data_IF_734384557323
#
_entry.id   IF_734384557323
#
_cell.length_a   1.000
_cell.length_b   1.000
_cell.length_c   1.000
_cell.angle_alpha   90.00
_cell.angle_beta   90.00
_cell.angle_gamma   90.00
#
_symmetry.space_group_name_H-M   'P 1'
#
loop_
_entity.id
_entity.type
_entity.pdbx_description
1 polymer ?
#
# COMPACT_ATOMS: atom_id res chain seq x y z
N UNK A 1 -16.09 25.25 21.76
CA UNK A 1 -15.63 23.75 21.91
C UNK A 1 -15.70 23.37 20.35
N UNK A 2 -14.92 24.10 19.53
CA UNK A 2 -14.56 23.68 18.22
C UNK A 2 -13.03 22.95 17.73
N UNK A 3 -12.29 21.80 18.32
CA UNK A 3 -11.00 21.23 18.22
C UNK A 3 -10.88 20.40 16.92
N UNK A 4 -10.66 21.16 15.76
CA UNK A 4 -10.35 21.26 14.81
C UNK A 4 -9.31 19.72 14.59
N UNK A 5 -9.80 18.72 14.08
CA UNK A 5 -8.96 17.27 14.21
C UNK A 5 -7.19 18.13 13.27
N UNK A 6 -6.83 19.40 13.32
CA UNK A 6 -5.79 19.40 12.47
C UNK A 6 -4.50 19.94 13.49
N UNK A 7 -4.95 19.59 15.06
CA UNK A 7 -4.07 19.59 16.15
C UNK A 7 -3.11 18.56 16.58
N UNK A 8 -3.97 17.19 16.43
CA UNK A 8 -4.11 16.22 17.15
C UNK A 8 -2.70 15.20 16.49
N UNK A 9 -2.57 15.60 15.38
CA UNK A 9 -1.10 14.93 14.39
C UNK A 9 0.18 15.45 14.58
N UNK A 10 1.09 16.32 15.44
CA UNK A 10 2.23 16.70 15.73
C UNK A 10 3.08 15.69 16.18
N UNK A 11 4.04 14.98 15.22
CA UNK A 11 4.85 13.94 15.74
C UNK A 11 6.29 14.79 15.27
N UNK A 12 6.90 14.77 16.31
CA UNK A 12 8.25 15.13 16.54
C UNK A 12 9.36 14.40 15.90
N UNK A 13 9.01 14.21 14.71
CA UNK A 13 10.30 12.95 13.88
C UNK A 13 10.86 13.56 12.57
N UNK A 14 10.79 15.04 12.80
CA UNK A 14 11.19 16.17 11.49
C UNK A 14 12.85 16.02 11.92
N UNK A 15 13.77 15.32 10.87
CA UNK A 15 15.17 15.54 10.74
C UNK A 15 16.03 14.80 10.12
N UNK A 16 15.88 13.48 9.70
CA UNK A 16 16.49 12.38 9.39
C UNK A 16 16.90 11.95 7.94
N UNK A 17 16.03 12.28 6.99
CA UNK A 17 15.91 11.78 6.06
C UNK A 17 16.88 12.95 4.25
N UNK A 18 17.65 12.83 3.39
CA UNK A 18 18.46 13.32 3.09
C UNK A 18 17.77 14.20 1.91
N UNK A 19 17.75 15.42 0.75
CA UNK A 19 17.12 16.45 0.47
C UNK A 19 17.19 16.62 -1.22
N UNK A 20 17.71 15.48 -1.79
CA UNK A 20 17.37 15.80 -3.01
C UNK A 20 15.57 15.14 -3.52
N UNK A 21 15.18 15.81 -3.29
CA UNK A 21 13.61 15.62 -3.37
C UNK A 21 12.39 15.65 -4.40
N UNK A 22 13.66 15.32 -5.65
CA UNK A 22 12.77 15.46 -6.96
C UNK A 22 12.34 14.40 -7.69
N UNK A 23 13.30 13.26 -7.58
CA UNK A 23 13.18 12.04 -7.79
C UNK A 23 12.43 11.10 -7.13
N UNK A 24 11.65 10.56 -8.17
CA UNK A 24 10.96 9.34 -6.98
C UNK A 24 12.01 8.21 -7.35
N UNK A 25 12.94 7.94 -6.19
CA UNK A 25 13.98 7.16 -5.89
C UNK A 25 12.43 5.54 -5.95
N UNK A 26 12.74 4.54 -7.10
CA UNK A 26 12.29 3.13 -7.10
C UNK A 26 12.40 2.46 -5.89
N UNK A 27 12.37 2.12 -4.89
CA UNK A 27 12.12 1.14 -3.89
C UNK A 27 13.19 0.05 -4.64
N UNK A 28 14.44 -0.74 -4.55
CA UNK A 28 14.98 -2.01 -4.68
C UNK A 28 14.95 -3.07 -3.85
N UNK A 29 14.91 -2.70 -2.18
CA UNK A 29 15.06 -3.53 -1.54
C UNK A 29 13.73 -3.41 -0.61
N UNK A 30 13.34 -4.42 0.52
CA UNK A 30 12.74 -4.30 1.85
C UNK A 30 13.02 -2.81 2.21
N UNK A 31 13.67 -2.46 2.79
CA UNK A 31 14.68 -1.91 3.96
C UNK A 31 14.17 -0.14 3.26
N UNK A 32 14.40 0.27 1.65
CA UNK A 32 13.77 1.40 0.49
C UNK A 32 11.90 1.41 0.39
N UNK A 33 11.41 0.23 0.80
CA UNK A 33 10.40 -0.04 0.89
C UNK A 33 9.54 0.40 2.37
N UNK A 34 10.09 -0.10 3.15
CA UNK A 34 9.57 0.68 4.76
C UNK A 34 10.02 2.01 4.84
N UNK A 35 11.43 2.73 4.85
CA UNK A 35 11.47 3.74 4.49
C UNK A 35 10.43 4.86 4.03
N UNK A 36 10.57 4.15 2.46
CA UNK A 36 8.67 4.88 1.83
C UNK A 36 7.93 4.79 2.35
N UNK A 37 7.51 3.78 3.05
CA UNK A 37 6.10 3.76 3.49
C UNK A 37 5.83 4.86 4.60
N UNK A 38 7.05 4.96 5.46
CA UNK A 38 7.23 5.46 7.15
C UNK A 38 7.00 7.11 6.14
N UNK A 39 7.86 7.24 5.68
CA UNK A 39 8.04 8.79 4.98
C UNK A 39 6.78 9.36 4.80
N UNK A 40 6.55 8.47 3.36
CA UNK A 40 5.27 8.92 3.05
C UNK A 40 3.83 9.06 3.68
N UNK A 41 3.95 8.01 4.71
CA UNK A 41 2.75 8.40 5.53
C UNK A 41 2.80 9.79 6.61
N UNK A 42 3.94 10.02 7.02
CA UNK A 42 4.24 10.96 7.85
C UNK A 42 4.19 12.31 7.12
N UNK A 43 4.37 12.26 5.58
CA UNK A 43 3.79 13.60 4.80
C UNK A 43 2.66 13.66 4.75
N UNK A 44 1.46 12.48 4.56
CA UNK A 44 0.25 12.47 4.50
C UNK A 44 -0.47 13.23 5.93
N UNK A 45 0.56 12.73 6.80
CA UNK A 45 -0.33 12.81 8.74
C UNK A 45 -0.04 14.38 8.86
N UNK A 46 0.88 14.76 8.37
CA UNK A 46 1.52 15.98 8.85
C UNK A 46 1.02 17.00 7.49
N UNK A 47 0.17 17.10 6.96
CA UNK A 47 -0.59 17.37 5.95
C UNK A 47 -2.16 17.41 6.56
N UNK A 48 -2.01 16.95 7.81
CA UNK A 48 -4.01 16.91 7.87
C UNK A 48 -4.59 15.55 7.20
N UNK A 49 -3.54 14.93 6.26
CA UNK A 49 -4.68 13.90 5.45
C UNK A 49 -5.39 12.87 6.42
N UNK A 50 -6.49 12.66 6.38
CA UNK A 50 -7.28 11.65 7.32
C UNK A 50 -7.50 10.48 6.73
N UNK A 51 -7.78 10.42 5.15
CA UNK A 51 -7.54 9.66 4.48
C UNK A 51 -6.98 8.42 3.74
N UNK A 52 -6.15 7.92 4.13
CA UNK A 52 -4.98 7.12 2.78
C UNK A 52 -5.58 5.55 2.60
N UNK A 53 -4.37 5.80 1.35
CA UNK A 53 -4.68 4.17 0.74
C UNK A 53 -3.02 4.01 0.30
N UNK A 54 -2.87 2.53 0.84
CA UNK A 54 -1.67 2.07 0.90
C UNK A 54 -1.74 0.61 0.18
N UNK A 55 -0.99 0.72 -0.77
CA UNK A 55 -0.51 -0.76 -1.84
C UNK A 55 0.83 -0.89 -1.83
N UNK A 56 0.66 -2.01 -1.17
CA UNK A 56 1.48 -3.05 -1.62
C UNK A 56 1.69 -4.40 -2.58
N UNK A 57 2.71 -4.94 -3.01
CA UNK A 57 2.50 -6.09 -4.04
C UNK A 57 1.60 -7.13 -3.33
N UNK A 58 1.19 -8.22 -3.72
CA UNK A 58 0.87 -9.50 -3.08
C UNK A 58 1.66 -10.48 -2.52
N UNK A 59 0.95 -10.91 -1.76
CA UNK A 59 2.53 -12.14 -1.21
C UNK A 59 4.14 -11.04 -0.88
N UNK A 60 3.97 -9.72 -0.73
CA UNK A 60 5.31 -9.27 -0.60
C UNK A 60 5.56 -8.79 0.46
N UNK A 61 6.78 -10.06 1.66
CA UNK A 61 6.88 -9.57 2.93
C UNK A 61 7.59 -8.72 3.35
N UNK A 62 7.62 -7.81 4.28
CA UNK A 62 8.15 -6.88 4.94
C UNK A 62 9.46 -6.77 5.91
N UNK A 63 8.95 -8.66 6.26
CA UNK A 63 9.96 -9.18 7.28
C UNK A 63 9.70 -9.02 8.62
N UNK A 64 8.86 -8.25 8.94
CA UNK A 64 8.43 -7.88 10.47
C UNK A 64 7.95 -9.02 11.19
N UNK A 65 7.39 -10.23 10.86
CA UNK A 65 6.92 -11.15 11.34
C UNK A 65 8.24 -12.52 11.61
N UNK A 66 9.32 -11.74 11.98
CA UNK A 66 10.29 -12.94 11.75
C UNK A 66 11.27 -13.49 10.47
N UNK A 67 10.60 -13.66 9.42
CA UNK A 67 11.15 -14.20 8.28
C UNK A 67 12.55 -13.49 7.76
N UNK A 68 13.43 -13.09 7.81
CA UNK A 68 14.38 -12.03 7.50
C UNK A 68 14.87 -12.33 5.84
N UNK A 69 14.84 -13.42 5.42
CA UNK A 69 14.93 -14.29 3.92
C UNK A 69 14.53 -13.05 3.13
N UNK A 70 14.64 -11.47 2.80
CA UNK A 70 14.07 -10.29 2.40
C UNK A 70 13.35 -11.03 1.09
N UNK A 71 12.42 -10.94 0.94
CA UNK A 71 11.26 -11.62 -0.68
C UNK A 71 11.87 -10.36 -1.57
N UNK A 72 12.77 -10.87 -2.46
CA UNK A 72 13.39 -9.58 -3.59
C UNK A 72 12.03 -9.29 -3.90
N UNK A 73 12.25 -7.62 -4.27
CA UNK A 73 10.87 -6.98 -5.56
C UNK A 73 11.38 -7.36 -6.93
N UNK A 74 10.98 -8.58 -7.01
CA UNK A 74 10.85 -9.55 -8.41
C UNK A 74 9.40 -10.32 -8.22
N UNK A 75 8.72 -9.92 -9.27
CA UNK A 75 7.20 -10.35 -9.61
C UNK A 75 7.30 -11.60 -9.87
N UNK A 76 8.13 -12.32 -10.08
CA UNK A 76 8.78 -14.28 -10.55
C UNK A 76 8.53 -14.69 -9.10
N UNK A 77 9.51 -14.11 -8.40
CA UNK A 77 9.40 -14.57 -6.95
C UNK A 77 8.18 -14.36 -5.67
N UNK A 78 7.13 -13.75 -6.50
CA UNK A 78 5.62 -13.49 -5.59
C UNK A 78 5.01 -14.72 -5.18
N UNK A 79 4.63 -15.53 -5.03
CA UNK A 79 4.27 -16.60 -4.29
C UNK A 79 2.52 -15.85 -4.16
N UNK A 80 1.87 -15.37 -5.62
CA UNK A 80 0.71 -14.38 -5.38
C UNK A 80 -0.48 -15.23 -4.85
N UNK A 81 -0.46 -16.65 -5.87
CA UNK A 81 -1.58 -17.11 -5.28
C UNK A 81 -1.18 -18.36 -4.41
N UNK A 82 -0.37 -18.02 -3.31
CA UNK A 82 -0.13 -18.88 -2.30
C UNK A 82 -0.80 -17.95 -0.70
N UNK A 83 -2.11 -18.18 -0.67
CA UNK A 83 -2.71 -17.42 0.26
C UNK A 83 -2.13 -17.13 1.32
N UNK A 84 -1.72 -18.17 2.20
CA UNK A 84 -0.98 -18.07 3.43
C UNK A 84 0.04 -16.90 3.38
N UNK A 85 1.09 -16.72 2.34
CA UNK A 85 1.85 -15.83 2.06
C UNK A 85 1.50 -14.13 2.19
N UNK A 86 0.23 -14.28 0.82
CA UNK A 86 -0.43 -12.85 1.14
C UNK A 86 -1.01 -12.40 2.38
N UNK A 87 -1.77 -13.96 2.88
CA UNK A 87 -2.02 -12.94 4.11
C UNK A 87 -1.09 -13.18 5.09
N UNK A 88 -0.09 -13.41 5.43
CA UNK A 88 1.10 -13.10 6.20
C UNK A 88 1.69 -11.75 5.43
N UNK A 89 1.62 -11.24 4.05
CA UNK A 89 2.04 -9.81 3.81
C UNK A 89 0.72 -8.66 4.61
N UNK A 90 -0.42 -9.25 4.42
CA UNK A 90 -1.31 -8.17 4.76
C UNK A 90 -1.27 -7.73 6.08
N UNK A 91 -0.16 -8.97 6.87
CA UNK A 91 -0.58 -8.48 8.52
C UNK A 91 0.56 -7.89 8.42
N UNK A 92 1.79 -8.33 7.86
CA UNK A 92 3.15 -7.31 8.24
C UNK A 92 3.14 -5.92 7.45
N UNK A 93 2.54 -5.36 6.79
CA UNK A 93 2.04 -3.97 6.36
C UNK A 93 1.40 -3.61 7.44
N UNK A 94 -0.03 -4.01 8.00
CA UNK A 94 -0.35 -3.83 9.51
C UNK A 94 0.27 -3.71 10.84
N UNK A 95 1.14 -4.73 10.58
CA UNK A 95 1.93 -4.62 12.09
C UNK A 95 3.16 -3.07 11.55
N UNK A 96 3.06 -3.19 10.78
CA UNK A 96 4.17 -1.72 10.05
C UNK A 96 3.65 -0.46 10.45
N UNK A 97 2.14 -0.27 10.37
CA UNK A 97 1.27 0.82 10.92
C UNK A 97 1.03 0.98 11.89
N UNK A 98 1.01 -0.33 13.04
CA UNK A 98 1.29 -0.13 14.43
C UNK A 98 2.05 0.50 15.15
N UNK A 99 3.04 0.10 14.07
CA UNK A 99 4.33 0.41 14.79
C UNK A 99 4.93 1.69 14.41
N UNK A 100 4.69 2.18 13.44
CA UNK A 100 4.44 3.31 13.20
C UNK A 100 3.83 4.33 13.82
N UNK A 101 1.99 4.08 14.23
CA UNK A 101 1.49 4.94 14.70
C UNK A 101 1.43 4.68 16.17
N UNK A 102 2.17 4.33 16.88
CA UNK A 102 2.87 3.79 18.36
C UNK A 102 2.15 5.34 19.20
N UNK A 103 2.76 6.33 18.52
CA UNK A 103 2.39 7.95 19.14
C UNK A 103 1.25 8.47 19.28
N UNK A 104 0.11 7.45 18.64
CA UNK A 104 -1.23 7.75 18.57
C UNK A 104 -2.24 6.71 18.81
N UNK A 105 -1.53 5.38 19.32
CA UNK A 105 -1.90 4.43 19.99
C UNK A 105 -3.20 4.16 20.66
N UNK A 106 -3.56 5.74 21.60
CA UNK A 106 -5.07 5.36 22.24
C UNK A 106 -5.84 5.66 21.00
N UNK A 107 -6.62 4.56 20.94
CA UNK A 107 -7.79 4.47 19.94
C UNK A 107 -7.32 3.95 18.53
N UNK A 108 -6.35 3.20 18.42
CA UNK A 108 -5.53 2.54 17.10
C UNK A 108 -6.92 1.55 17.03
N UNK A 109 -7.15 1.37 15.57
CA UNK A 109 -8.11 -0.15 15.97
C UNK A 109 -7.36 -0.95 14.00
N UNK A 110 -7.06 -1.87 14.33
CA UNK A 110 -6.18 -3.03 12.81
C UNK A 110 -7.98 -3.55 12.70
N UNK A 111 -8.41 -3.29 11.50
CA UNK A 111 -9.38 -4.22 11.07
C UNK A 111 -9.27 -5.35 10.18
N UNK A 112 -9.18 -6.36 9.85
CA UNK A 112 -8.60 -7.89 9.47
C UNK A 112 -10.14 -7.87 8.40
N UNK A 113 -9.77 -8.35 7.31
CA UNK A 113 -10.76 -8.73 6.38
C UNK A 113 -11.69 -10.04 6.85
N UNK A 114 -11.80 -10.58 7.83
CA UNK A 114 -12.27 -11.56 8.97
C UNK A 114 -11.22 -12.28 9.86
N UNK A 115 -12.10 -12.63 10.82
CA UNK A 115 -11.54 -13.19 12.03
C UNK A 115 -10.66 -14.03 11.57
N UNK A 116 -10.10 -15.42 11.22
CA UNK A 116 -9.61 -16.04 11.50
C UNK A 116 -7.68 -15.30 10.88
N UNK A 117 -7.99 -14.03 10.30
CA UNK A 117 -6.89 -12.92 10.31
C UNK A 117 -6.57 -11.97 11.07
N UNK A 118 -7.45 -11.89 11.98
CA UNK A 118 -7.58 -11.21 13.22
C UNK A 118 -6.92 -12.29 14.52
N UNK A 119 -7.34 -12.96 14.81
CA UNK A 119 -7.31 -14.51 15.81
C UNK A 119 -5.56 -14.54 14.85
N UNK A 120 -5.16 -14.47 14.00
CA UNK A 120 -3.29 -14.62 14.06
C UNK A 120 -2.55 -13.67 14.22
N UNK A 121 -3.21 -12.55 13.72
CA UNK A 121 -2.23 -11.11 14.42
C UNK A 121 -2.34 -10.65 15.80
N UNK A 122 -3.37 -10.91 16.57
CA UNK A 122 -3.32 -11.26 18.11
C UNK A 122 -2.42 -12.55 18.56
N UNK A 123 -2.38 -13.35 17.92
CA UNK A 123 -1.79 -14.50 18.41
C UNK A 123 0.11 -14.29 18.33
N UNK A 124 0.30 -13.72 16.97
CA UNK A 124 1.50 -12.83 16.69
C UNK A 124 2.43 -12.34 17.58
N UNK A 125 1.70 -10.81 17.06
CA UNK A 125 2.15 -9.78 17.64
C UNK A 125 1.84 -9.75 19.62
N UNK A 126 1.30 -9.89 19.61
CA UNK A 126 0.79 -9.80 21.58
C UNK A 126 0.66 -8.46 21.67
N UNK A 127 -0.24 -7.68 20.93
CA UNK A 127 -0.29 -6.14 21.20
C UNK A 127 -0.89 -6.24 22.75
N UNK A 128 -0.48 -5.00 23.23
CA UNK A 128 -0.70 -4.36 24.83
C UNK A 128 -1.67 -3.58 24.38
N UNK A 129 -2.72 -3.82 25.51
CA UNK A 129 -3.77 -3.19 25.33
C UNK A 129 -3.56 -1.45 25.47
N UNK A 130 -2.60 -1.09 25.69
CA UNK A 130 -2.12 0.38 25.12
C UNK A 130 -1.72 0.47 23.87
N UNK A 131 -1.32 -0.38 23.09
CA UNK A 131 -0.85 0.07 21.73
C UNK A 131 -1.74 -0.53 20.77
N UNK A 132 -3.08 -0.68 20.86
CA UNK A 132 -3.95 -0.54 20.41
C UNK A 132 -4.93 -1.58 20.31
N UNK A 133 -6.64 -1.91 18.93
CA UNK A 133 -7.36 -2.60 19.03
C UNK A 133 -6.76 -3.66 18.01
N UNK A 134 -7.09 -5.18 17.77
CA UNK A 134 -7.15 -5.99 16.36
C UNK A 134 -8.46 -6.25 16.60
N UNK A 135 -9.48 -5.82 15.70
CA UNK A 135 -11.17 -6.26 15.53
C UNK A 135 -10.61 -7.05 14.09
N UNK A 136 -12.06 -7.83 13.59
CA UNK A 136 -12.44 -8.05 12.26
C UNK A 136 -13.73 -7.77 11.67
N UNK A 137 -13.89 -7.59 10.67
CA UNK A 137 -15.64 -7.44 9.88
C UNK A 137 -16.23 -8.34 10.24
N UNK A 138 -17.36 -8.01 10.73
CA UNK A 138 -18.95 -8.97 10.90
C UNK A 138 -18.71 -9.94 10.18
N UNK A 139 -18.91 -10.94 10.23
CA UNK A 139 -19.36 -12.15 8.98
C UNK A 139 -20.76 -11.97 8.97
N UNK A 140 -21.12 -12.31 7.34
CA UNK A 140 -22.39 -12.47 7.23
C UNK A 140 -23.37 -13.07 7.97
N UNK A 141 -24.81 -12.73 8.62
CA UNK A 141 -25.68 -12.90 9.19
C UNK A 141 -25.92 -14.47 7.82
N UNK A 142 -26.53 -15.51 8.69
CA UNK A 142 -27.03 -16.81 7.72
C UNK A 142 -28.06 -16.50 6.91
N UNK A 143 -28.70 -14.91 6.85
CA UNK A 143 -30.45 -14.40 6.96
C UNK A 143 -30.53 -13.69 5.31
N UNK A 144 -31.43 -14.42 4.49
CA UNK A 144 -31.52 -13.65 2.77
C UNK A 144 -31.69 -11.76 3.37
N UNK A 145 -32.91 -11.29 4.40
CA UNK A 145 -33.75 -10.24 3.95
C UNK A 145 -33.11 -9.44 5.27
N UNK A 146 -33.03 -8.07 5.30
CA UNK A 146 -32.28 -6.96 5.80
C UNK A 146 -30.95 -6.76 6.63
N UNK A 147 -30.11 -6.96 5.65
CA UNK A 147 -28.44 -7.19 6.57
C UNK A 147 -27.94 -6.39 5.86
N UNK A 148 -28.04 -5.56 5.06
CA UNK A 148 -27.01 -4.25 4.83
C UNK A 148 -27.00 -2.98 5.55
N UNK A 149 -28.44 -3.04 5.73
CA UNK A 149 -28.64 -1.52 7.14
C UNK A 149 -27.87 -1.95 8.11
N UNK A 150 -28.49 -3.03 8.69
CA UNK A 150 -28.12 -3.57 9.67
C UNK A 150 -26.71 -3.79 10.24
N UNK A 151 -25.20 -4.28 9.04
CA UNK A 151 -24.53 -4.49 9.22
C UNK A 151 -23.66 -2.96 9.47
N UNK A 152 -24.13 -1.71 8.73
CA UNK A 152 -23.59 -0.47 9.17
C UNK A 152 -23.67 -0.58 10.29
N UNK A 153 -24.44 -0.10 10.75
CA UNK A 153 -25.25 0.33 12.72
C UNK A 153 -24.27 -0.71 13.03
N UNK A 154 -24.28 -1.72 13.04
CA UNK A 154 -23.01 -2.72 14.19
C UNK A 154 -21.68 -2.70 14.03
N UNK A 155 -21.42 -2.29 12.79
CA UNK A 155 -19.94 -1.94 12.53
C UNK A 155 -19.77 -0.64 12.94
N UNK A 156 -20.44 0.03 12.90
CA UNK A 156 -20.34 1.58 13.58
C UNK A 156 -20.36 1.51 15.42
N UNK A 157 -20.94 0.76 15.75
CA UNK A 157 -21.26 -0.11 17.13
C UNK A 157 -19.78 -0.09 17.61
N UNK A 158 -19.60 -1.73 16.70
CA UNK A 158 -17.93 -1.79 17.50
C UNK A 158 -16.79 -1.10 17.39
N UNK A 159 -16.84 -0.17 16.38
CA UNK A 159 -15.62 0.59 16.16
C UNK A 159 -15.77 1.99 17.71
N UNK A 160 -17.46 2.49 17.08
CA UNK A 160 -17.62 3.48 18.50
C UNK A 160 -17.17 2.75 20.34
N UNK A 161 -17.73 1.70 20.23
CA UNK A 161 -17.82 0.47 21.53
C UNK A 161 -15.59 0.31 21.83
N UNK A 162 -15.23 -0.13 21.11
CA UNK A 162 -13.68 0.05 20.88
C UNK A 162 -12.92 1.47 21.01
N UNK A 163 -13.44 2.34 20.89
CA UNK A 163 -12.99 3.69 21.07
C UNK A 163 -11.87 4.09 20.10
N UNK A 164 -12.16 3.71 18.88
CA UNK A 164 -11.75 3.78 17.39
C UNK A 164 -11.11 5.14 17.40
N UNK A 165 -10.17 5.64 17.31
CA UNK A 165 -10.25 7.30 16.38
C UNK A 165 -9.13 6.94 15.25
N UNK A 166 -8.24 6.51 15.15
CA UNK A 166 -7.37 6.17 13.69
C UNK A 166 -8.05 4.36 13.59
N UNK A 167 -8.38 4.21 12.14
CA UNK A 167 -8.88 2.57 12.11
C UNK A 167 -7.79 2.49 10.32
N UNK A 168 -7.44 1.16 11.04
CA UNK A 168 -6.44 0.61 9.71
C UNK A 168 -6.98 -0.70 9.38
N UNK A 169 -7.52 -0.68 8.05
CA UNK A 169 -8.24 -1.31 7.29
C UNK A 169 -7.36 -2.45 6.40
N UNK A 170 -7.45 -3.57 6.81
CA UNK A 170 -6.51 -4.46 6.28
C UNK A 170 -7.19 -5.51 5.23
N UNK A 171 -6.74 -5.25 4.14
CA UNK A 171 -7.17 -6.09 2.74
C UNK A 171 -8.80 -5.91 2.61
N UNK A 172 -10.09 -5.25 3.04
CA UNK A 172 -11.01 -5.16 2.55
C UNK A 172 -11.70 -5.69 1.31
N UNK A 173 -12.83 -6.15 1.18
CA UNK A 173 -13.37 -6.62 0.35
C UNK A 173 -14.62 -5.96 -0.08
N UNK A 174 -15.08 -5.74 -1.33
CA UNK A 174 -16.21 -4.74 -1.71
C UNK A 174 -17.19 -4.32 -0.98
N UNK A 175 -17.76 -5.62 -0.32
CA UNK A 175 -18.32 -5.37 0.59
C UNK A 175 -18.44 -4.51 2.51
N UNK A 176 -17.18 -4.49 2.52
CA UNK A 176 -16.74 -4.06 3.58
C UNK A 176 -16.11 -2.53 3.45
N UNK A 177 -15.63 -2.56 2.15
CA UNK A 177 -15.43 -0.99 1.48
C UNK A 177 -16.98 0.13 1.62
N UNK A 178 -17.94 -0.81 1.07
CA UNK A 178 -19.06 -0.56 1.04
C UNK A 178 -19.07 0.67 2.73
N UNK A 179 -19.22 -0.36 3.69
CA UNK A 179 -19.11 -0.45 5.17
C UNK A 179 -18.41 0.96 5.62
N UNK A 180 -17.36 1.12 5.00
CA UNK A 180 -15.87 1.94 5.66
C UNK A 180 -16.13 2.93 4.44
N UNK A 181 -17.18 2.79 3.77
CA UNK A 181 -17.36 3.92 2.57
C UNK A 181 -18.35 4.94 3.78
N UNK A 182 -19.56 4.05 4.46
CA UNK A 182 -20.65 4.84 5.09
C UNK A 182 -20.23 5.41 6.84
N UNK A 183 -19.16 4.09 6.96
CA UNK A 183 -18.40 5.02 7.94
C UNK A 183 -17.69 6.43 8.07
N UNK A 184 -16.82 6.33 7.07
CA UNK A 184 -16.59 7.64 6.49
C UNK A 184 -17.54 8.80 6.36
N UNK A 185 -18.66 8.48 6.17
CA UNK A 185 -19.51 9.40 5.67
C UNK A 185 -20.31 10.17 6.71
N UNK A 186 -20.20 9.13 7.84
CA UNK A 186 -20.62 9.30 9.20
C UNK A 186 -20.15 10.11 10.13
N UNK A 187 -18.29 10.02 10.24
CA UNK A 187 -17.14 10.12 11.10
C UNK A 187 -16.67 11.05 10.26
N UNK A 188 -16.86 11.97 9.16
CA UNK A 188 -16.16 12.68 8.42
C UNK A 188 -15.08 12.70 8.83
N UNK A 189 -14.44 14.08 9.38
CA UNK A 189 -12.82 14.13 9.56
C UNK A 189 -12.37 14.10 11.00
N UNK A 190 -13.48 13.05 11.45
CA UNK A 190 -13.12 12.75 12.99
C UNK A 190 -12.69 11.54 13.47
N UNK A 191 -12.13 10.83 12.32
CA UNK A 191 -11.55 9.72 12.68
C UNK A 191 -10.59 9.18 11.28
N UNK A 192 -9.39 9.05 11.86
CA UNK A 192 -8.52 8.44 10.57
C UNK A 192 -8.67 7.46 9.74
N UNK A 193 -8.97 7.00 8.62
CA UNK A 193 -8.86 5.89 8.27
C UNK A 193 -7.95 5.98 7.13
N UNK A 194 -7.01 4.38 7.37
CA UNK A 194 -5.95 3.71 6.39
C UNK A 194 -6.32 2.61 5.60
N UNK A 195 -6.33 2.71 4.57
CA UNK A 195 -6.68 1.44 3.74
C UNK A 195 -5.63 0.65 2.95
N UNK A 196 -4.86 -0.59 3.83
CA UNK A 196 -4.26 -1.18 3.21
C UNK A 196 -4.38 -2.54 2.35
N UNK A 197 -3.95 -2.34 0.87
CA UNK A 197 -3.81 -3.16 0.04
C UNK A 197 -5.29 -3.51 0.02
N UNK A 198 -6.06 -2.39 -0.20
CA UNK A 198 -7.76 -2.19 -0.95
C UNK A 198 -7.85 -2.12 -2.44
N UNK A 199 -6.68 -2.43 -3.10
CA UNK A 199 -6.60 -2.50 -4.74
C UNK A 199 -7.40 -1.53 -5.55
N UNK A 200 -8.05 -0.38 -4.63
CA UNK A 200 -8.92 0.42 -5.31
C UNK A 200 -8.42 0.87 -6.70
N UNK A 201 -7.50 1.03 -6.96
CA UNK A 201 -6.19 1.53 -8.36
C UNK A 201 -6.12 -0.03 -9.09
N UNK A 202 -5.16 0.57 -9.86
CA UNK A 202 -4.88 -0.18 -10.85
C UNK A 202 -5.63 -1.53 -11.40
N UNK A 203 -5.18 -2.77 -11.67
CA UNK A 203 -5.99 -4.25 -11.89
C UNK A 203 -6.26 -4.64 -10.42
N UNK A 204 -7.45 -4.08 -10.07
CA UNK A 204 -7.54 -4.94 -9.14
C UNK A 204 -7.81 -5.83 -8.45
N UNK A 205 -8.35 -7.32 -7.32
CA UNK A 205 -8.22 -8.32 -7.03
C UNK A 205 -8.98 -8.84 -8.20
N UNK A 206 -8.13 -10.00 -8.68
CA UNK A 206 -9.29 -11.13 -9.99
C UNK A 206 -10.45 -11.74 -9.56
N UNK A 207 -10.67 -11.44 -8.48
CA UNK A 207 -11.73 -11.97 -7.80
C UNK A 207 -12.93 -11.67 -7.58
N UNK A 208 -12.64 -9.96 -7.05
CA UNK A 208 -14.05 -8.95 -7.22
C UNK A 208 -13.86 -7.55 -7.90
N UNK A 209 -14.29 -7.29 -8.60
CA UNK A 209 -14.53 -6.11 -9.55
C UNK A 209 -14.96 -5.18 -8.59
N UNK A 210 -14.27 -4.12 -8.23
CA UNK A 210 -15.35 -2.71 -7.78
C UNK A 210 -15.93 -2.14 -8.74
N UNK A 211 -17.18 -1.79 -8.50
CA UNK A 211 -17.92 -0.95 -9.92
C UNK A 211 -17.37 0.04 -10.00
N UNK A 212 -17.34 0.75 -11.46
CA UNK A 212 -16.45 1.98 -11.41
C UNK A 212 -17.23 3.03 -10.78
N UNK A 213 -18.30 3.42 -10.45
CA UNK A 213 -18.99 4.27 -9.91
C UNK A 213 -18.00 4.54 -8.49
N UNK A 214 -18.66 3.61 -7.81
CA UNK A 214 -18.17 3.50 -6.58
C UNK A 214 -16.56 3.71 -6.28
N UNK A 215 -15.43 3.15 -7.12
CA UNK A 215 -14.26 3.39 -7.39
C UNK A 215 -13.81 4.83 -7.86
N UNK A 216 -14.65 5.59 -8.14
CA UNK A 216 -14.13 6.79 -8.52
C UNK A 216 -14.79 8.05 -7.09
N UNK A 217 -15.79 7.29 -6.48
CA UNK A 217 -16.25 7.52 -5.07
C UNK A 217 -15.02 7.60 -4.55
N UNK A 218 -14.37 5.79 -4.18
CA UNK A 218 -12.81 5.80 -3.15
C UNK A 218 -12.29 6.49 -3.47
N UNK A 219 -11.82 6.99 -4.71
CA UNK A 219 -10.22 7.51 -4.83
C UNK A 219 -10.47 9.38 -5.04
N UNK A 220 -12.11 9.54 -5.01
CA UNK A 220 -12.13 11.28 -4.69
C UNK A 220 -11.87 11.33 -3.23
N UNK A 221 -12.11 10.14 -2.40
CA UNK A 221 -12.14 10.38 -1.11
C UNK A 221 -11.09 10.13 -0.02
N UNK A 222 -9.87 8.92 -0.99
CA UNK A 222 -9.52 8.86 -0.16
C UNK A 222 -7.27 8.59 -1.13
N UNK A 223 -6.77 9.09 -0.28
CA UNK A 223 -5.21 9.91 -0.96
C UNK A 223 -4.50 8.37 -1.43
N UNK A 224 -3.81 8.24 -2.49
CA UNK A 224 -3.40 7.22 -2.41
C UNK A 224 -1.69 7.68 -2.19
N UNK A 225 -0.61 7.04 -1.00
CA UNK A 225 0.11 7.86 -0.30
C UNK A 225 1.31 6.84 -0.63
N UNK A 226 1.16 5.74 -0.51
CA UNK A 226 2.65 5.10 -1.12
C UNK A 226 1.83 3.74 -1.41
N UNK A 227 2.41 3.53 -3.02
CA UNK A 227 1.52 2.39 -4.21
C UNK A 227 2.61 1.74 -4.93
N UNK A 228 2.56 0.26 -4.68
CA UNK A 228 3.30 -0.54 -5.14
C UNK A 228 2.99 -1.88 -5.92
N UNK A 229 3.07 -1.24 -7.45
CA UNK A 229 2.18 -2.84 -7.59
C UNK A 229 3.43 -3.01 -9.08
N UNK A 230 3.38 -4.47 -9.48
CA UNK A 230 3.93 -4.96 -11.04
C UNK A 230 3.04 -5.05 -11.91
N UNK A 231 3.15 -4.71 -13.32
CA UNK A 231 2.03 -4.66 -14.36
C UNK A 231 2.29 -6.35 -14.88
N UNK A 232 2.12 -6.13 -16.11
CA UNK A 232 1.48 -7.81 -16.83
C UNK A 232 3.16 -7.97 -17.19
N UNK A 233 3.89 -7.30 -17.73
CA UNK A 233 5.52 -7.69 -17.87
C UNK A 233 5.77 -7.37 -16.58
N UNK A 234 6.94 -8.93 -16.75
CA UNK A 234 7.90 -9.46 -15.74
C UNK A 234 8.70 -8.42 -15.35
N UNK A 235 8.70 -8.34 -13.44
CA UNK A 235 9.69 -7.53 -13.10
C UNK A 235 9.30 -5.58 -13.73
N UNK A 236 8.19 -5.45 -14.10
CA UNK A 236 8.05 -4.29 -14.32
C UNK A 236 7.02 -3.58 -13.37
N UNK A 237 7.12 -2.27 -12.85
CA UNK A 237 6.57 -2.13 -11.39
C UNK A 237 6.18 -0.64 -11.48
N UNK A 238 5.11 -0.49 -11.42
CA UNK A 238 4.73 0.88 -10.71
C UNK A 238 4.28 1.37 -9.51
N UNK A 239 5.37 2.64 -9.40
CA UNK A 239 5.66 3.33 -7.93
C UNK A 239 4.84 4.52 -7.73
N UNK A 240 4.35 4.77 -7.05
CA UNK A 240 3.56 6.25 -6.66
C UNK A 240 4.16 6.63 -5.14
N UNK A 241 4.47 7.28 -4.86
CA UNK A 241 4.91 8.18 -3.39
C UNK A 241 4.28 9.91 -3.26
N UNK A 242 3.94 9.82 -1.95
CA UNK A 242 3.82 11.27 -1.06
C UNK A 242 5.21 11.91 -0.78
N UNK A 243 5.19 12.86 -1.96
CA UNK A 243 6.37 13.73 -1.24
C UNK A 243 6.32 14.72 -0.11
N UNK A 244 7.64 14.79 0.49
CA UNK A 244 7.36 16.73 1.65
C UNK A 244 6.49 17.25 1.02
N UNK A 245 6.64 17.72 -0.13
CA UNK A 245 5.45 19.13 -1.10
C UNK A 245 3.97 18.52 -1.38
N UNK A 246 3.87 17.66 -0.66
CA UNK A 246 2.36 16.59 -0.83
C UNK A 246 1.86 16.46 -2.36
N UNK A 247 2.83 16.67 -2.90
CA UNK A 247 2.41 16.15 -4.38
C UNK A 247 2.56 14.62 -4.55
N UNK A 248 2.07 13.67 -4.82
CA UNK A 248 2.43 12.19 -5.76
C UNK A 248 3.59 12.67 -6.76
N UNK A 249 4.02 11.54 -6.98
CA UNK A 249 5.00 11.60 -8.11
C UNK A 249 5.24 9.84 -8.42
N UNK A 250 5.30 9.60 -9.64
CA UNK A 250 4.51 8.20 -10.18
C UNK A 250 6.17 8.10 -11.07
N UNK A 251 6.53 6.49 -11.00
CA UNK A 251 6.92 6.02 -11.31
C UNK A 251 6.98 4.60 -12.14
N UNK A 252 7.33 4.60 -13.59
CA UNK A 252 7.38 3.68 -13.92
C UNK A 252 8.92 2.88 -13.87
N UNK A 253 8.84 1.31 -13.59
CA UNK A 253 10.45 0.74 -13.84
C UNK A 253 10.10 -0.72 -14.10
N UNK A 254 11.63 -0.95 -14.30
CA UNK A 254 11.91 -2.53 -15.02
C UNK A 254 12.64 -2.75 -13.87
N UNK A 255 12.68 -4.08 -13.04
CA UNK A 255 13.63 -4.87 -12.31
C UNK A 255 14.67 -5.57 -13.07
N UNK A 256 15.78 -6.15 -12.73
CA UNK A 256 16.51 -6.95 -13.06
C UNK A 256 17.42 -7.40 -12.48
N UNK A 257 17.68 -8.83 -12.35
CA UNK A 257 18.28 -9.28 -11.69
C UNK A 257 20.28 -9.28 -12.31
N UNK A 258 21.12 -8.90 -11.70
CA UNK A 258 22.32 -8.79 -12.14
C UNK A 258 23.20 -9.78 -11.93
N UNK A 259 24.50 -9.76 -12.09
CA UNK A 259 25.09 -10.83 -11.72
C UNK A 259 25.58 -10.88 -10.70
N UNK A 260 25.80 -12.09 -9.61
CA UNK A 260 25.98 -11.60 -8.40
C UNK A 260 24.21 -11.86 -7.59
N UNK A 261 23.28 -11.74 -8.24
CA UNK A 261 22.18 -12.19 -7.48
C UNK A 261 21.51 -10.83 -6.73
N UNK A 262 22.48 -9.04 -7.59
CA UNK A 262 21.86 -8.10 -6.97
C UNK A 262 20.38 -7.54 -7.80
N UNK A 263 19.11 -7.20 -7.43
CA UNK A 263 18.22 -6.39 -8.20
C UNK A 263 18.47 -5.17 -8.58
N UNK A 264 18.62 -4.46 -9.85
CA UNK A 264 19.05 -3.27 -10.64
C UNK A 264 17.47 -2.81 -10.48
N UNK A 265 17.55 -1.63 -10.43
CA UNK A 265 15.71 -0.93 -10.97
C UNK A 265 16.23 -0.26 -11.61
N UNK A 266 16.01 -0.11 -13.10
CA UNK A 266 15.77 1.25 -13.98
C UNK A 266 14.70 1.62 -14.10
N UNK A 267 14.97 3.37 -14.11
CA UNK A 267 13.63 3.47 -13.97
C UNK A 267 13.08 3.84 -15.84
N UNK A 268 12.12 3.33 -16.29
CA UNK A 268 11.03 3.66 -17.21
C UNK A 268 11.07 4.91 -17.56
N UNK A 269 9.91 5.51 -16.80
CA UNK A 269 9.60 6.78 -17.11
C UNK A 269 8.56 7.65 -15.63
N UNK A 270 9.41 8.78 -15.41
CA UNK A 270 8.24 9.34 -14.43
C UNK A 270 7.16 10.15 -14.72
N UNK A 271 6.04 10.51 -14.00
CA UNK A 271 4.77 10.76 -14.34
C UNK A 271 4.17 11.57 -13.15
N UNK A 272 3.22 12.85 -13.26
CA UNK A 272 2.91 13.47 -12.19
C UNK A 272 1.78 12.68 -11.66
N UNK A 273 1.11 11.98 -12.55
CA UNK A 273 -0.24 11.34 -12.34
C UNK A 273 -0.07 9.28 -12.55
N UNK A 274 -0.82 9.16 -11.98
CA UNK A 274 -0.89 7.06 -11.90
C UNK A 274 -0.84 7.36 -13.29
N UNK A 275 -0.36 6.47 -14.48
CA UNK A 275 -0.24 5.96 -15.34
C UNK A 275 -1.40 5.17 -15.94
N UNK A 276 -2.30 5.19 -17.34
CA UNK A 276 -3.15 4.29 -17.25
C UNK A 276 -2.43 2.99 -17.80
N UNK A 277 -2.97 1.79 -18.35
CA UNK A 277 -2.91 0.93 -18.82
C UNK A 277 -2.21 1.22 -20.23
N UNK A 278 -2.54 1.80 -20.99
CA UNK A 278 -2.01 2.35 -22.40
C UNK A 278 -0.83 3.09 -22.22
N UNK A 279 -0.74 4.11 -21.66
CA UNK A 279 0.36 4.76 -21.51
C UNK A 279 1.46 3.61 -20.27
N UNK A 280 1.32 3.09 -19.63
CA UNK A 280 2.28 1.84 -19.05
C UNK A 280 2.63 0.83 -20.62
N UNK A 281 1.91 0.23 -21.26
CA UNK A 281 2.53 -0.49 -22.43
C UNK A 281 3.35 0.21 -23.30
N UNK A 282 3.05 1.53 -23.91
CA UNK A 282 3.55 1.96 -24.77
C UNK A 282 4.94 2.60 -24.14
N UNK A 283 4.88 2.77 -22.84
CA UNK A 283 6.41 3.70 -22.23
C UNK A 283 7.48 2.30 -22.14
N UNK A 284 6.65 0.55 -21.87
CA UNK A 284 7.92 -0.26 -21.94
C UNK A 284 8.01 -0.67 -23.25
N UNK A 285 7.15 -0.75 -24.56
CA UNK A 285 7.79 -0.85 -25.49
C UNK A 285 8.47 -0.09 -26.15
N UNK A 286 8.64 1.67 -25.77
CA UNK A 286 9.18 2.47 -25.58
C UNK A 286 11.12 2.10 -24.77
N UNK A 287 10.60 1.59 -24.00
CA UNK A 287 12.13 0.76 -23.13
C UNK A 287 12.59 -0.32 -24.02
N UNK A 288 11.70 -1.18 -24.59
CA UNK A 288 12.47 -2.27 -24.66
C UNK A 288 13.45 -1.84 -26.49
N UNK A 289 12.44 -0.96 -27.30
CA UNK A 289 13.48 -0.27 -28.63
C UNK A 289 14.70 0.10 -28.05
N UNK A 290 14.98 1.12 -26.90
CA UNK A 290 15.78 1.41 -26.72
C UNK A 290 16.99 0.40 -25.86
N UNK A 291 16.41 -0.97 -25.25
CA UNK A 291 17.24 -1.36 -25.07
C UNK A 291 17.70 -2.79 -25.69
N UNK A 292 17.15 -2.72 -26.92
CA UNK A 292 17.13 -3.63 -28.20
C UNK A 292 18.69 -2.73 -28.72
N UNK A 293 18.65 -1.39 -29.63
CA UNK A 293 19.78 -0.62 -29.86
C UNK A 293 20.84 -0.66 -28.77
N UNK A 294 20.58 -0.70 -27.31
CA UNK A 294 22.08 -0.68 -26.57
C UNK A 294 22.68 -2.03 -26.84
N UNK A 295 21.84 -3.30 -26.88
CA UNK A 295 22.23 -4.52 -27.03
C UNK A 295 23.14 -4.63 -28.25
N UNK A 296 22.48 -4.21 -29.50
CA UNK A 296 23.20 -4.02 -30.84
C UNK A 296 24.73 -3.47 -30.85
N UNK A 297 24.81 -2.33 -30.16
CA UNK A 297 25.89 -1.35 -30.61
C UNK A 297 26.72 -2.11 -29.68
N UNK A 298 26.10 -2.44 -28.16
CA UNK A 298 27.57 -3.30 -27.63
C UNK A 298 27.74 -4.28 -28.30
N UNK A 299 27.39 -5.37 -29.39
CA UNK A 299 27.83 -6.11 -29.65
C UNK A 299 28.97 -5.49 -31.09
N UNK A 300 28.27 -4.95 -31.69
CA UNK A 300 29.45 -4.10 -32.62
C UNK A 300 30.44 -3.90 -31.97
N UNK A 301 30.50 -3.01 -30.51
CA UNK A 301 31.88 -2.81 -29.97
C UNK A 301 32.80 -4.11 -30.09
N UNK A 302 31.88 -5.29 -29.08
CA UNK A 302 32.89 -6.58 -28.91
C UNK A 302 33.68 -7.35 -30.12
N UNK A 303 32.89 -6.97 -31.28
CA UNK A 303 33.03 -7.62 -32.69
C UNK A 303 34.18 -6.72 -33.36
N UNK A 304 34.28 -5.33 -33.08
CA UNK A 304 35.10 -4.84 -33.71
C UNK A 304 36.45 -4.48 -32.67
N UNK A 305 36.68 -5.00 -31.31
CA UNK A 305 37.94 -5.17 -30.58
C UNK A 305 38.63 -6.50 -30.43
N UNK A 306 37.32 -7.57 -31.20
CA UNK A 306 38.40 -9.60 -31.21
C UNK A 306 38.45 -8.92 -32.42
N UNK A 307 38.22 -8.49 -33.87
CA UNK A 307 39.39 -8.13 -34.83
C UNK A 307 40.11 -7.15 -34.85
N UNK A 308 40.83 -6.36 -33.88
CA UNK A 308 42.55 -5.96 -33.25
C UNK A 308 43.19 -6.97 -32.83
#
# INVERSE_FOLDING_TARGET
RNLVAAGAFQFPFAGLFDDSDTAVGVPGNNEEVLNGLKSSTENALNRGISRLDVELPAAFLLGVEGDKKGVRLLSDKLAESDQAKVDTADREVARTFVEMLQPIAQGLCVIFRNQRLADKAQEVWKLADEEGSILAFPRKPKGAFSEEVMEGEKFNEMIAGAGCQCLVVVAPRLRQLRLIKGLGDVMEDQMGIILLNARISGKGREAEKIPQKFRKALLANYEATYHLRFVERKNALIFGKMGKDGKRRWALAQQREVLGGRTMTDEVKQMDEEPSPGEVRKALAEYDAREKDLGSALIDIVDKDKMR
#
